data_IF_273745052667
#
_entry.id   IF_273745052667
#
_cell.length_a   1.000
_cell.length_b   1.000
_cell.length_c   1.000
_cell.angle_alpha   90.00
_cell.angle_beta   90.00
_cell.angle_gamma   90.00
#
_symmetry.space_group_name_H-M   'P 1'
#
loop_
_entity.id
_entity.type
_entity.pdbx_description
1 polymer ?
#
# COMPACT_ATOMS: atom_id res chain seq x y z
N UNK A 1 -16.73 -20.82 -5.62
CA UNK A 1 -16.76 -20.57 -7.26
C UNK A 1 -15.30 -20.48 -7.94
N UNK A 2 -16.18 -21.10 -9.00
CA UNK A 2 -15.18 -21.45 -9.95
C UNK A 2 -14.06 -20.52 -10.38
N UNK A 3 -12.60 -20.69 -10.32
CA UNK A 3 -11.63 -19.53 -10.22
C UNK A 3 -11.89 -18.86 -11.95
N UNK A 4 -12.06 -17.46 -11.88
CA UNK A 4 -11.83 -16.82 -13.48
C UNK A 4 -10.76 -16.86 -13.96
N UNK A 5 -10.07 -16.62 -14.78
CA UNK A 5 -8.72 -16.67 -15.03
C UNK A 5 -8.51 -15.53 -16.63
N UNK A 6 -7.97 -14.67 -16.74
CA UNK A 6 -7.14 -14.40 -15.85
C UNK A 6 -7.28 -13.39 -14.65
N UNK A 7 -6.68 -13.69 -13.77
CA UNK A 7 -6.37 -13.10 -12.28
C UNK A 7 -5.51 -12.56 -11.36
N UNK A 8 -5.43 -11.02 -11.23
CA UNK A 8 -4.12 -10.80 -10.03
C UNK A 8 -4.70 -11.33 -8.88
N UNK A 9 -4.25 -11.89 -7.63
CA UNK A 9 -4.04 -12.26 -6.15
C UNK A 9 -2.86 -11.50 -5.35
N UNK A 10 -3.51 -10.31 -4.47
CA UNK A 10 -2.67 -10.30 -3.61
C UNK A 10 -2.96 -10.20 -1.96
N UNK A 11 -2.08 -10.64 -1.15
CA UNK A 11 -1.71 -11.14 -0.21
C UNK A 11 -1.43 -9.71 0.85
N UNK A 12 -2.66 -9.21 1.69
CA UNK A 12 -2.52 -7.92 2.18
C UNK A 12 -1.44 -8.10 3.23
N UNK A 13 -1.37 -9.56 4.10
CA UNK A 13 -0.31 -9.56 5.37
C UNK A 13 0.81 -8.86 4.93
N UNK A 14 1.43 -9.63 3.64
CA UNK A 14 2.47 -9.41 2.80
C UNK A 14 2.79 -8.40 2.59
N UNK A 15 1.56 -7.31 2.38
CA UNK A 15 1.93 -5.77 1.71
C UNK A 15 2.25 -4.74 3.24
N UNK A 16 1.60 -5.77 4.33
CA UNK A 16 1.80 -4.69 5.74
C UNK A 16 2.68 -5.22 6.30
N UNK A 17 3.61 -6.11 6.16
CA UNK A 17 4.94 -6.59 6.51
C UNK A 17 5.76 -5.96 5.84
N UNK A 18 5.59 -5.76 4.45
CA UNK A 18 6.94 -5.06 3.62
C UNK A 18 6.88 -3.75 4.12
N UNK A 19 5.94 -3.01 4.27
CA UNK A 19 6.02 -1.73 4.42
C UNK A 19 6.16 -1.66 6.09
N UNK A 20 5.94 -2.22 6.85
CA UNK A 20 6.78 -2.34 8.05
C UNK A 20 8.02 -2.28 8.41
N UNK A 21 8.47 -3.33 7.63
CA UNK A 21 9.85 -3.72 7.43
C UNK A 21 11.07 -2.16 7.01
N UNK A 22 10.22 -1.59 5.78
CA UNK A 22 10.79 -0.50 5.34
C UNK A 22 10.41 0.76 6.14
N UNK A 23 9.45 0.72 6.97
CA UNK A 23 9.21 1.89 7.75
C UNK A 23 9.83 2.25 9.10
N UNK A 24 10.36 0.42 9.35
CA UNK A 24 11.29 0.45 10.57
C UNK A 24 12.96 0.70 10.34
N UNK A 25 12.70 0.43 9.22
CA UNK A 25 14.18 0.68 8.38
C UNK A 25 14.87 2.05 8.09
N UNK A 26 13.62 3.17 7.53
CA UNK A 26 14.29 4.08 7.56
C UNK A 26 13.81 5.02 8.43
N UNK A 27 12.79 4.81 9.33
CA UNK A 27 12.44 5.13 10.88
C UNK A 27 14.17 5.40 11.54
N UNK A 28 14.71 4.35 11.86
CA UNK A 28 15.67 4.45 12.23
C UNK A 28 17.07 5.85 11.60
N UNK A 29 16.87 5.83 10.58
CA UNK A 29 17.15 7.17 10.00
C UNK A 29 16.65 8.80 10.03
N UNK A 30 15.60 8.49 11.03
CA UNK A 30 14.73 9.58 10.97
C UNK A 30 13.83 10.30 9.28
N UNK A 31 13.87 9.26 8.74
CA UNK A 31 13.37 8.85 7.47
C UNK A 31 11.73 8.40 7.65
N UNK A 32 10.57 9.44 6.82
CA UNK A 32 9.29 8.88 6.97
C UNK A 32 8.99 8.35 5.64
N UNK A 33 8.15 7.35 5.19
CA UNK A 33 8.16 6.78 3.75
C UNK A 33 6.29 7.31 3.84
N UNK A 34 6.45 7.44 2.92
CA UNK A 34 4.86 7.93 1.12
C UNK A 34 4.64 6.74 1.04
N UNK A 35 3.37 5.61 1.07
CA UNK A 35 2.66 4.78 0.58
C UNK A 35 2.41 5.17 -1.04
N UNK A 36 2.95 5.18 -2.51
CA UNK A 36 1.96 5.73 -3.64
C UNK A 36 1.21 4.44 -3.91
N UNK A 37 0.09 4.75 -4.30
CA UNK A 37 -1.04 4.24 -4.41
C UNK A 37 -1.08 3.89 -6.19
N UNK A 38 -0.55 3.76 -6.79
CA UNK A 38 -0.44 4.51 -8.43
C UNK A 38 -0.68 2.95 -9.00
N UNK A 39 0.35 1.81 -8.64
CA UNK A 39 -0.16 0.50 -9.12
C UNK A 39 -0.95 -0.24 -8.39
N UNK A 40 -1.47 0.54 -7.72
CA UNK A 40 -2.86 -0.59 -7.36
C UNK A 40 -4.00 0.46 -7.43
N UNK A 41 -4.08 1.36 -8.57
CA UNK A 41 -5.10 2.33 -8.39
C UNK A 41 -6.22 2.70 -7.52
N UNK A 42 -5.44 2.97 -6.33
CA UNK A 42 -6.30 3.34 -4.98
C UNK A 42 -7.23 2.65 -4.28
N UNK A 43 -6.54 1.29 -4.60
CA UNK A 43 -7.80 0.19 -3.91
C UNK A 43 -7.06 0.44 -2.10
N UNK A 44 -8.36 0.61 -1.65
CA UNK A 44 -8.43 0.99 -0.01
C UNK A 44 -8.07 -0.27 0.26
N UNK A 45 -8.13 -1.61 0.76
CA UNK A 45 -7.58 -2.75 1.28
C UNK A 45 -6.04 -2.98 1.42
N UNK A 46 -5.19 -2.73 0.01
CA UNK A 46 -3.97 -2.32 -0.08
C UNK A 46 -3.31 -1.09 0.87
N UNK A 47 -4.14 0.25 0.55
CA UNK A 47 -4.01 0.98 1.12
C UNK A 47 -3.49 1.29 2.84
N UNK A 48 -4.85 0.43 3.04
CA UNK A 48 -4.82 0.33 4.67
C UNK A 48 -3.84 -0.82 5.08
N UNK A 49 -3.28 -2.03 4.38
CA UNK A 49 -2.35 -2.19 4.85
C UNK A 49 -1.16 -1.61 4.79
N UNK A 50 -0.64 -0.75 3.75
CA UNK A 50 0.36 0.06 3.94
C UNK A 50 0.39 1.07 5.14
N UNK A 51 -0.52 2.03 5.53
CA UNK A 51 -0.67 1.99 6.96
C UNK A 51 -0.93 1.48 8.22
N UNK A 52 -1.16 0.29 8.06
CA UNK A 52 -0.94 -0.64 9.01
C UNK A 52 0.49 -1.05 9.37
N UNK A 53 1.50 -0.96 8.29
CA UNK A 53 2.43 -1.26 8.13
C UNK A 53 3.05 -0.36 8.56
N UNK A 54 2.51 1.47 8.96
CA UNK A 54 3.44 2.44 9.67
C UNK A 54 3.39 3.45 8.65
N UNK A 55 3.19 3.41 7.11
CA UNK A 55 3.63 4.27 6.16
C UNK A 55 2.22 5.83 7.07
N UNK A 56 3.07 6.46 6.83
CA UNK A 56 2.53 8.09 7.37
C UNK A 56 1.61 8.84 6.64
N UNK A 57 2.22 8.48 5.15
CA UNK A 57 1.37 9.61 3.74
C UNK A 57 1.23 8.71 2.81
N UNK A 58 -0.10 8.60 1.94
CA UNK A 58 -0.71 7.95 0.72
C UNK A 58 -0.18 9.16 -0.44
N UNK A 59 0.13 8.95 -1.38
CA UNK A 59 0.56 9.84 -2.37
C UNK A 59 -0.69 9.16 -3.30
N UNK A 60 -0.95 9.29 -4.69
CA UNK A 60 -1.39 8.54 -5.91
C UNK A 60 -0.94 9.85 -7.28
N UNK A 61 -1.03 9.43 -8.28
CA UNK A 61 -0.84 9.71 -9.56
C UNK A 61 -1.77 10.33 -10.18
N UNK A 62 -3.13 10.08 -9.36
CA UNK A 62 -4.30 10.53 -10.46
C UNK A 62 -5.37 11.38 -9.36
N UNK A 63 -6.17 12.33 -9.57
CA UNK A 63 -6.70 13.31 -8.92
C UNK A 63 -7.87 12.57 -8.53
N UNK A 64 -8.82 11.60 -9.37
CA UNK A 64 -9.78 10.62 -9.20
C UNK A 64 -9.43 9.68 -8.05
N UNK A 65 -8.36 9.03 -7.94
CA UNK A 65 -8.05 8.11 -6.77
C UNK A 65 -8.19 9.07 -5.55
N UNK A 66 -7.88 10.17 -5.47
CA UNK A 66 -7.21 11.34 -4.14
C UNK A 66 -9.28 11.41 -3.80
N UNK A 67 -10.15 11.95 -4.45
CA UNK A 67 -11.63 12.46 -4.60
C UNK A 67 -12.21 11.30 -4.46
N UNK A 68 -12.38 9.88 -4.55
CA UNK A 68 -12.86 8.27 -3.65
C UNK A 68 -12.93 8.79 -2.00
#
# INVERSE_FOLDING_TARGET
MKPFMPRIEITLSQIRDNARMLCELYGQKGISLMGVSKAVLGEPAIIEAMIQGGVKFIADSRLETIQK
#
